data_IF_715287358301
#
_entry.id   IF_715287358301
#
_cell.length_a   1.000
_cell.length_b   1.000
_cell.length_c   1.000
_cell.angle_alpha   90.00
_cell.angle_beta   90.00
_cell.angle_gamma   90.00
#
_symmetry.space_group_name_H-M   'P 1'
#
loop_
_entity.id
_entity.type
_entity.pdbx_description
1 polymer ?
#
# COMPACT_ATOMS: atom_id res chain seq x y z
N UNK A 1 25.11 -30.43 42.20
CA UNK A 1 23.43 -30.32 40.65
C UNK A 1 24.04 -29.56 40.29
N UNK A 2 24.35 -29.68 38.76
CA UNK A 2 24.80 -29.46 37.55
C UNK A 2 23.62 -28.68 37.02
N UNK A 3 23.72 -27.66 36.13
CA UNK A 3 22.70 -26.92 35.20
C UNK A 3 22.90 -25.63 35.00
N UNK A 4 23.91 -24.94 34.72
CA UNK A 4 24.29 -24.62 33.06
C UNK A 4 23.58 -23.07 32.69
N UNK A 5 23.93 -22.13 32.64
CA UNK A 5 23.34 -20.49 32.38
C UNK A 5 24.22 -20.75 31.24
N UNK A 6 23.06 -20.74 30.11
CA UNK A 6 23.72 -20.57 28.54
C UNK A 6 23.90 -19.37 28.10
N UNK A 7 24.56 -18.81 28.36
CA UNK A 7 25.40 -17.16 27.62
C UNK A 7 25.25 -17.90 26.26
N UNK A 8 24.89 -16.99 25.06
CA UNK A 8 24.53 -16.81 23.83
C UNK A 8 25.89 -16.56 23.53
N UNK A 9 26.68 -17.34 22.61
CA UNK A 9 28.21 -16.48 22.50
C UNK A 9 27.47 -15.91 20.84
N UNK A 10 27.86 -14.55 20.19
CA UNK A 10 28.03 -14.03 19.13
C UNK A 10 29.10 -14.83 18.95
N UNK A 11 29.23 -15.19 17.02
CA UNK A 11 30.36 -15.90 16.37
C UNK A 11 31.07 -14.77 16.37
N UNK A 12 32.22 -14.43 16.78
CA UNK A 12 33.53 -13.17 16.86
C UNK A 12 33.99 -13.75 15.71
N UNK A 13 34.08 -13.63 14.44
CA UNK A 13 34.92 -13.82 13.03
C UNK A 13 36.17 -13.90 13.52
N UNK A 14 36.81 -14.63 12.51
CA UNK A 14 38.79 -14.65 13.36
C UNK A 14 39.26 -13.50 11.92
N UNK A 15 39.83 -12.30 12.82
CA UNK A 15 40.14 -11.20 11.80
C UNK A 15 41.72 -11.99 11.14
N UNK A 16 41.64 -12.41 10.24
CA UNK A 16 43.16 -12.98 9.19
C UNK A 16 42.92 -11.30 8.78
N UNK A 17 43.91 -10.55 9.14
CA UNK A 17 44.57 -9.46 8.58
C UNK A 17 45.61 -9.60 7.44
N UNK A 18 44.57 -9.80 6.31
CA UNK A 18 45.28 -9.79 4.96
C UNK A 18 44.88 -8.22 4.56
N UNK A 19 46.32 -7.55 4.43
CA UNK A 19 46.33 -6.24 4.09
C UNK A 19 46.11 -6.27 2.49
N UNK A 20 44.57 -6.53 2.75
CA UNK A 20 44.00 -6.34 1.03
C UNK A 20 43.24 -4.44 0.92
N UNK A 21 43.28 -4.25 -0.31
CA UNK A 21 42.86 -2.87 -0.18
C UNK A 21 42.02 -3.15 -0.26
N UNK A 22 41.45 -1.76 0.58
CA UNK A 22 40.52 -1.07 1.24
C UNK A 22 39.05 -1.44 0.23
N UNK A 23 37.91 -1.69 0.94
CA UNK A 23 36.87 -2.21 -0.37
C UNK A 23 36.40 -0.64 -0.30
N UNK A 24 35.80 -0.18 -1.20
CA UNK A 24 34.90 1.28 -1.63
C UNK A 24 34.10 0.64 -0.61
N UNK A 25 33.04 -0.25 -0.72
CA UNK A 25 31.95 -0.45 0.36
C UNK A 25 32.39 -1.44 1.49
N UNK A 26 32.43 -0.66 2.77
CA UNK A 26 32.83 -1.52 3.45
C UNK A 26 31.92 -1.60 4.78
N UNK A 27 31.10 -1.17 4.66
CA UNK A 27 29.64 -1.14 5.68
C UNK A 27 29.11 -2.78 5.04
N UNK A 28 28.46 -3.15 6.41
CA UNK A 28 27.68 -4.84 6.06
C UNK A 28 26.29 -4.23 6.66
N UNK A 29 25.90 -4.61 5.67
CA UNK A 29 24.01 -4.85 5.96
C UNK A 29 23.47 -6.51 5.88
N UNK A 30 22.89 -6.83 6.86
CA UNK A 30 22.58 -7.90 7.01
C UNK A 30 21.15 -8.03 7.04
N UNK A 31 20.34 -8.92 6.49
CA UNK A 31 18.99 -9.09 6.38
C UNK A 31 18.57 -10.78 6.86
N UNK A 32 17.67 -10.86 8.01
CA UNK A 32 17.08 -12.35 7.88
C UNK A 32 16.24 -12.49 6.98
N UNK A 33 15.93 -14.08 6.15
CA UNK A 33 14.60 -14.09 5.08
C UNK A 33 14.77 -15.40 5.28
N UNK A 34 13.14 -15.82 5.36
CA UNK A 34 12.43 -16.93 5.07
C UNK A 34 12.86 -17.54 3.69
N UNK A 35 12.91 -18.95 3.72
CA UNK A 35 13.27 -19.40 2.34
C UNK A 35 12.34 -19.08 1.22
N UNK A 36 10.88 -18.57 1.34
CA UNK A 36 10.37 -18.13 0.51
C UNK A 36 10.33 -16.72 -0.37
N UNK A 37 10.98 -15.76 1.01
CA UNK A 37 11.24 -14.71 0.74
C UNK A 37 12.43 -14.39 -0.40
N UNK A 38 13.37 -15.42 0.14
CA UNK A 38 14.68 -15.37 -0.59
C UNK A 38 14.22 -16.05 -2.14
N UNK A 39 13.59 -16.87 -1.94
CA UNK A 39 13.50 -17.73 -3.96
C UNK A 39 12.62 -16.31 -4.86
N UNK A 40 11.58 -15.96 -3.96
CA UNK A 40 11.28 -14.22 -4.65
C UNK A 40 11.73 -13.62 -5.00
N UNK A 41 12.74 -13.15 -4.16
CA UNK A 41 13.77 -12.31 -4.51
C UNK A 41 14.90 -13.04 -5.45
N UNK A 42 15.45 -13.73 -5.85
CA UNK A 42 15.85 -14.74 -6.62
C UNK A 42 15.24 -14.24 -8.13
N UNK A 43 13.73 -14.70 -8.03
CA UNK A 43 13.16 -15.14 -8.97
C UNK A 43 13.02 -13.25 -9.91
N UNK A 44 12.55 -12.23 -9.11
CA UNK A 44 12.89 -10.71 -9.49
C UNK A 44 14.06 -9.99 -9.47
N UNK A 45 14.95 -11.08 -9.27
CA UNK A 45 16.40 -10.53 -9.61
C UNK A 45 16.95 -11.21 -11.05
N UNK A 46 16.51 -12.19 -11.41
CA UNK A 46 16.54 -13.08 -12.81
C UNK A 46 15.45 -12.03 -13.68
N UNK A 47 14.19 -11.36 -13.10
CA UNK A 47 14.20 -10.80 -14.52
C UNK A 47 14.57 -9.67 -14.55
N UNK A 48 14.75 -8.84 -13.92
CA UNK A 48 15.74 -7.61 -13.88
C UNK A 48 16.99 -8.21 -14.31
N UNK A 49 17.43 -9.12 -14.84
CA UNK A 49 18.97 -9.76 -15.14
C UNK A 49 19.96 -9.09 -14.33
N UNK A 50 20.05 -9.02 -12.64
CA UNK A 50 21.07 -8.56 -12.30
C UNK A 50 21.50 -10.19 -11.82
N UNK A 51 22.72 -10.50 -11.94
CA UNK A 51 23.17 -11.79 -11.36
C UNK A 51 23.93 -12.11 -9.57
N UNK A 52 24.04 -10.78 -9.45
CA UNK A 52 24.41 -10.60 -8.09
C UNK A 52 23.83 -9.88 -6.89
N UNK A 53 23.15 -10.83 -6.16
CA UNK A 53 22.37 -10.28 -4.68
C UNK A 53 22.68 -8.93 -4.05
N UNK A 54 23.76 -9.08 -3.89
CA UNK A 54 24.28 -7.18 -2.93
C UNK A 54 24.14 -6.08 -4.28
N UNK A 55 24.17 -6.82 -5.41
CA UNK A 55 24.19 -5.39 -6.53
C UNK A 55 22.72 -5.73 -6.36
N UNK A 56 21.94 -6.11 -6.29
CA UNK A 56 20.17 -6.35 -6.41
C UNK A 56 19.97 -5.39 -5.45
N UNK A 57 19.59 -5.97 -4.71
CA UNK A 57 19.68 -5.49 -3.20
C UNK A 57 19.92 -4.00 -2.89
N UNK A 58 20.99 -3.71 -3.12
CA UNK A 58 21.50 -2.30 -3.10
C UNK A 58 21.03 -1.25 -3.97
N UNK A 59 20.88 -1.90 -5.46
CA UNK A 59 20.06 -1.33 -6.22
C UNK A 59 18.13 -1.23 -5.80
N UNK A 60 18.33 -1.99 -5.44
CA UNK A 60 16.35 -1.75 -4.81
C UNK A 60 16.58 -0.72 -3.33
N UNK A 61 17.63 -0.68 -2.58
CA UNK A 61 17.41 0.08 -1.60
C UNK A 61 17.49 1.28 -1.52
N UNK A 62 18.42 1.72 -3.12
CA UNK A 62 18.82 3.50 -3.28
C UNK A 62 17.60 3.96 -4.60
N UNK A 63 17.51 2.50 -5.51
CA UNK A 63 16.55 3.05 -6.37
C UNK A 63 15.12 2.82 -6.38
N UNK A 64 14.48 1.72 -5.13
CA UNK A 64 13.43 1.66 -5.04
C UNK A 64 12.28 2.51 -4.85
N UNK A 65 11.27 2.27 -5.86
CA UNK A 65 9.94 3.20 -5.53
C UNK A 65 9.35 2.57 -4.49
N UNK A 66 9.53 3.34 -3.21
CA UNK A 66 8.29 3.20 -2.35
C UNK A 66 6.99 3.57 -2.37
N UNK A 67 6.03 3.11 -3.24
CA UNK A 67 4.62 3.70 -3.16
C UNK A 67 3.65 3.44 -2.00
N UNK A 68 3.41 4.77 -1.53
CA UNK A 68 2.91 5.22 -0.20
C UNK A 68 2.02 5.67 -1.09
N UNK A 69 0.78 4.78 -1.03
CA UNK A 69 -0.89 5.16 -1.31
C UNK A 69 -1.50 5.64 0.02
N UNK A 70 -1.82 6.87 0.46
CA UNK A 70 -2.40 7.20 1.14
C UNK A 70 -4.18 7.52 0.26
N UNK A 71 -4.89 7.08 0.66
CA UNK A 71 -6.31 6.87 0.62
C UNK A 71 -7.33 7.56 1.60
N UNK A 72 -6.94 7.89 2.64
CA UNK A 72 -7.53 9.16 3.74
C UNK A 72 -8.46 9.92 3.12
N UNK A 73 -8.25 10.65 1.52
CA UNK A 73 -9.00 11.82 1.41
C UNK A 73 -10.14 10.71 0.90
N UNK A 74 -9.79 10.12 -0.66
CA UNK A 74 -10.81 8.95 -0.76
C UNK A 74 -12.17 8.87 0.18
N UNK A 75 -11.79 8.00 1.46
CA UNK A 75 -12.32 7.63 2.09
C UNK A 75 -13.73 9.00 2.51
N UNK A 76 -12.96 9.65 2.74
CA UNK A 76 -13.77 10.90 3.24
C UNK A 76 -14.50 11.20 2.34
N UNK A 77 -14.55 11.55 0.79
CA UNK A 77 -15.16 11.74 0.05
C UNK A 77 -16.50 10.82 -0.30
N UNK A 78 -16.23 9.37 -0.14
CA UNK A 78 -17.19 8.41 0.27
C UNK A 78 -17.90 8.68 1.32
N UNK A 79 -17.96 9.01 2.44
CA UNK A 79 -18.39 9.15 3.79
C UNK A 79 -19.32 10.52 3.53
N UNK A 80 -18.47 11.63 2.59
CA UNK A 80 -19.51 12.32 2.96
C UNK A 80 -20.35 12.63 1.49
N UNK A 81 -20.50 11.85 0.71
CA UNK A 81 -20.95 11.52 -0.35
C UNK A 81 -22.40 10.58 0.57
N UNK A 82 -22.25 9.45 0.91
CA UNK A 82 -23.16 8.41 1.86
C UNK A 82 -24.29 9.44 2.58
N UNK A 83 -23.79 10.15 3.55
CA UNK A 83 -24.58 11.24 3.90
C UNK A 83 -25.41 12.23 3.32
N UNK A 84 -24.74 12.60 1.73
CA UNK A 84 -25.97 12.99 0.82
C UNK A 84 -27.08 12.23 0.48
N UNK A 85 -26.77 11.35 0.08
CA UNK A 85 -27.50 9.97 -0.42
C UNK A 85 -28.48 10.01 0.88
N UNK A 86 -27.85 9.41 2.16
CA UNK A 86 -29.34 9.52 3.20
C UNK A 86 -30.10 10.69 3.38
N UNK A 87 -29.62 11.90 2.94
CA UNK A 87 -30.28 12.96 3.94
C UNK A 87 -31.33 12.89 2.48
N UNK A 88 -30.81 12.53 1.06
CA UNK A 88 -32.08 12.78 -0.38
C UNK A 88 -33.01 11.57 0.02
N UNK A 89 -32.27 10.75 0.96
CA UNK A 89 -33.73 9.27 0.91
C UNK A 89 -34.52 9.90 2.08
N UNK A 90 -34.33 10.38 3.01
CA UNK A 90 -35.34 10.84 3.89
C UNK A 90 -36.00 11.51 3.45
N UNK A 91 -35.67 12.96 2.69
CA UNK A 91 -36.50 13.44 2.26
C UNK A 91 -37.07 13.38 1.13
N UNK A 92 -36.99 12.11 0.26
CA UNK A 92 -38.14 11.35 -0.44
C UNK A 92 -39.05 10.75 0.06
N UNK A 93 -38.95 10.18 1.48
CA UNK A 93 -39.71 9.54 2.61
C UNK A 93 -40.62 10.27 3.09
N UNK A 94 -40.33 11.59 3.24
CA UNK A 94 -40.76 12.64 4.10
C UNK A 94 -42.11 12.91 3.04
N UNK A 95 -41.76 13.24 1.86
CA UNK A 95 -42.45 14.12 0.68
C UNK A 95 -43.69 12.90 0.38
N UNK A 96 -43.08 11.45 0.42
CA UNK A 96 -44.39 10.85 0.55
C UNK A 96 -45.38 10.31 1.49
N UNK A 97 -44.92 10.72 2.61
CA UNK A 97 -45.79 10.16 3.83
C UNK A 97 -46.38 11.63 3.75
N UNK A 98 -46.13 12.84 4.36
CA UNK A 98 -46.74 14.15 4.21
C UNK A 98 -47.85 14.85 3.16
N UNK A 99 -47.99 13.62 2.17
CA UNK A 99 -49.21 13.90 1.30
C UNK A 99 -48.66 14.77 0.08
N UNK A 100 -47.35 15.95 0.28
CA UNK A 100 -47.39 16.95 -0.54
C UNK A 100 -46.06 16.60 -0.97
N UNK A 101 -45.66 16.86 -2.27
CA UNK A 101 -44.31 18.04 -2.96
C UNK A 101 -43.98 17.17 -4.08
N UNK A 102 -44.72 17.80 -5.67
CA UNK A 102 -43.48 17.29 -6.29
C UNK A 102 -42.68 16.28 -6.81
N UNK A 103 -43.04 15.43 -7.74
CA UNK A 103 -42.06 14.38 -7.89
C UNK A 103 -41.32 14.58 -8.95
N UNK A 104 -41.22 16.16 -9.51
CA UNK A 104 -40.23 16.39 -10.70
C UNK A 104 -39.56 17.16 -9.67
N UNK A 105 -39.73 17.76 -8.59
CA UNK A 105 -37.91 18.13 -8.35
C UNK A 105 -37.22 17.05 -7.99
N UNK A 106 -38.05 16.10 -6.83
CA UNK A 106 -37.08 14.64 -6.47
C UNK A 106 -36.61 14.06 -7.72
N UNK A 107 -36.75 13.91 -8.75
CA UNK A 107 -36.30 13.58 -9.65
C UNK A 107 -35.40 14.30 -10.37
N UNK A 108 -35.25 15.77 -10.25
CA UNK A 108 -34.35 16.22 -10.68
C UNK A 108 -33.19 16.41 -9.81
N UNK A 109 -33.39 16.23 -8.35
CA UNK A 109 -32.14 16.15 -7.73
C UNK A 109 -31.41 14.98 -7.64
N UNK A 110 -32.15 13.34 -7.72
CA UNK A 110 -31.82 12.54 -8.08
C UNK A 110 -30.91 12.50 -9.43
N UNK A 111 -31.43 13.29 -10.38
CA UNK A 111 -30.80 13.40 -11.33
C UNK A 111 -29.71 13.92 -11.64
N UNK A 112 -29.58 15.09 -10.82
CA UNK A 112 -28.21 15.97 -10.48
C UNK A 112 -26.98 15.03 -9.53
N UNK A 113 -27.37 14.35 -8.91
CA UNK A 113 -26.93 13.61 -8.05
C UNK A 113 -25.75 12.32 -8.97
N UNK A 114 -26.82 11.65 -9.42
CA UNK A 114 -26.63 10.19 -10.48
C UNK A 114 -25.41 11.23 -11.30
N UNK A 115 -25.63 12.35 -12.10
CA UNK A 115 -24.45 13.09 -12.92
C UNK A 115 -23.14 13.65 -12.35
N UNK A 116 -23.31 13.98 -10.70
CA UNK A 116 -22.46 13.74 -9.58
C UNK A 116 -21.42 12.57 -9.50
N UNK A 117 -22.71 11.59 -9.25
CA UNK A 117 -21.85 10.16 -8.92
C UNK A 117 -20.92 9.58 -10.02
N UNK A 118 -21.09 9.69 -11.51
CA UNK A 118 -21.05 9.28 -12.17
C UNK A 118 -18.93 9.54 -12.09
N UNK A 119 -18.85 10.85 -12.27
CA UNK A 119 -17.32 11.14 -12.63
C UNK A 119 -16.25 10.30 -11.16
N UNK A 120 -17.40 10.84 -9.95
CA UNK A 120 -16.66 9.97 -9.09
C UNK A 120 -16.43 8.12 -8.86
N UNK A 121 -17.45 7.67 -9.26
CA UNK A 121 -17.20 6.51 -9.38
C UNK A 121 -16.20 5.95 -10.63
N UNK A 122 -16.04 6.52 -11.72
CA UNK A 122 -15.00 6.59 -12.45
C UNK A 122 -13.89 6.68 -11.75
N UNK A 123 -13.62 8.17 -11.10
CA UNK A 123 -12.38 8.32 -10.65
C UNK A 123 -11.99 7.20 -9.11
N UNK A 124 -12.80 6.22 -8.65
CA UNK A 124 -12.39 5.24 -7.76
C UNK A 124 -12.05 4.13 -8.51
N UNK A 125 -12.48 3.70 -9.74
CA UNK A 125 -11.94 3.05 -10.26
C UNK A 125 -10.86 2.91 -10.83
N UNK A 126 -10.48 4.05 -11.31
CA UNK A 126 -9.08 4.23 -11.65
C UNK A 126 -8.35 4.43 -11.08
N UNK A 127 -8.27 4.66 -9.40
CA UNK A 127 -7.99 4.52 -8.13
C UNK A 127 -7.42 3.40 -7.81
N UNK A 128 -8.78 2.20 -7.91
CA UNK A 128 -7.89 0.57 -8.01
C UNK A 128 -7.45 0.32 -8.27
N UNK A 129 -6.97 0.41 -9.80
CA UNK A 129 -6.09 0.16 -11.04
C UNK A 129 -5.03 0.71 -10.07
N UNK A 130 -4.51 1.84 -9.95
CA UNK A 130 -3.17 2.01 -9.66
C UNK A 130 -3.10 1.73 -8.41
N UNK A 131 -3.63 1.19 -7.17
CA UNK A 131 -3.57 0.15 -5.86
C UNK A 131 -3.45 -0.70 -5.99
N UNK A 132 -3.48 -1.80 -7.56
CA UNK A 132 -3.43 -3.08 -7.46
C UNK A 132 -2.39 -3.26 -8.50
N UNK A 133 -1.34 -2.11 -8.65
CA UNK A 133 -0.20 -2.52 -9.10
C UNK A 133 1.05 -2.41 -8.13
#
# INVERSE_FOLDING_TARGET
>A
MNGKKSTFCSPQSPSTVVVGKKRVRNTLLHVWLSPDERAKIQERMADVGIRNLSAYVRKMALNGYVLHVDLAPVKDIVSLQRRCANNLNQIAVRANINGGVYPDEIKALQKDYADLWGPLSELLERLSEVVAL
#
